data_IF_284586475335
#
_entry.id   IF_284586475335
#
_cell.length_a   1.000
_cell.length_b   1.000
_cell.length_c   1.000
_cell.angle_alpha   90.00
_cell.angle_beta   90.00
_cell.angle_gamma   90.00
#
_symmetry.space_group_name_H-M   'P 1'
#
loop_
_entity.id
_entity.type
_entity.pdbx_description
1 polymer ?
#
# COMPACT_ATOMS: atom_id res chain seq x y z
N UNK A 1 31.78 5.05 -14.85
CA UNK A 1 30.69 4.95 -13.91
C UNK A 1 29.34 5.60 -14.27
N UNK A 2 28.22 5.81 -15.08
CA UNK A 2 27.51 6.05 -15.76
C UNK A 2 26.12 5.83 -15.16
N UNK A 3 25.36 6.94 -14.87
CA UNK A 3 24.59 6.93 -13.73
C UNK A 3 23.26 6.06 -14.28
N UNK A 4 22.69 4.89 -12.91
CA UNK A 4 21.54 4.25 -12.98
C UNK A 4 20.06 5.53 -13.53
N UNK A 5 19.68 5.02 -14.33
CA UNK A 5 17.92 5.57 -14.83
C UNK A 5 16.91 4.64 -14.21
N UNK A 6 15.89 5.02 -13.20
CA UNK A 6 15.43 4.59 -13.27
C UNK A 6 13.95 4.10 -13.75
N UNK A 7 13.76 3.04 -14.09
CA UNK A 7 12.38 2.70 -14.68
C UNK A 7 10.81 2.48 -13.72
N UNK A 8 9.90 2.66 -14.06
CA UNK A 8 8.52 3.34 -13.48
C UNK A 8 7.61 2.70 -14.29
N UNK A 9 7.10 2.00 -13.08
CA UNK A 9 5.48 1.14 -13.60
C UNK A 9 4.42 2.44 -13.04
N UNK A 10 3.37 2.15 -13.41
CA UNK A 10 1.96 2.94 -13.75
C UNK A 10 1.04 2.09 -12.87
N UNK A 11 0.47 2.16 -12.19
CA UNK A 11 -0.62 1.67 -11.80
C UNK A 11 -2.12 2.45 -11.51
N UNK A 12 -2.63 2.85 -12.37
CA UNK A 12 -3.65 4.09 -12.74
C UNK A 12 -4.80 3.27 -12.41
N UNK A 13 -5.85 3.79 -11.27
CA UNK A 13 -7.29 3.74 -11.10
C UNK A 13 -7.88 2.04 -10.41
N UNK A 14 -8.77 2.23 -9.60
CA UNK A 14 -9.06 1.01 -9.23
C UNK A 14 -10.58 1.82 -9.46
N UNK A 15 -11.86 0.90 -9.66
CA UNK A 15 -12.85 1.78 -9.55
C UNK A 15 -13.32 0.76 -8.60
N UNK A 16 -14.31 1.61 -7.57
CA UNK A 16 -14.99 0.44 -6.01
C UNK A 16 -16.14 0.05 -7.22
N UNK A 17 -16.76 0.15 -8.29
CA UNK A 17 -17.88 -0.36 -8.98
C UNK A 17 -17.30 -1.78 -9.61
N UNK A 18 -17.92 -2.93 -9.30
CA UNK A 18 -17.55 -4.03 -10.01
C UNK A 18 -17.62 -3.83 -11.50
N UNK A 19 -17.20 -4.14 -12.78
CA UNK A 19 -15.37 -4.79 -12.38
C UNK A 19 -14.66 -3.66 -11.58
N UNK A 20 -13.52 -4.10 -10.94
CA UNK A 20 -12.46 -2.96 -11.02
C UNK A 20 -11.73 -2.96 -11.89
N UNK A 21 -11.50 -1.64 -12.31
CA UNK A 21 -10.54 -1.42 -13.42
C UNK A 21 -9.11 -1.04 -13.19
N UNK A 22 -8.05 -1.54 -13.45
CA UNK A 22 -7.12 -1.13 -13.31
C UNK A 22 -5.81 -1.00 -14.50
N UNK A 23 -5.36 0.32 -14.67
CA UNK A 23 -4.44 0.08 -15.57
C UNK A 23 -3.38 0.40 -15.45
N UNK A 24 -2.38 -0.63 -16.23
CA UNK A 24 -1.16 -0.79 -16.05
C UNK A 24 -0.39 0.12 -17.12
N UNK A 25 0.38 1.17 -17.12
CA UNK A 25 1.42 1.78 -18.64
C UNK A 25 2.43 1.72 -18.14
N UNK A 26 3.22 2.06 -18.92
CA UNK A 26 4.97 1.18 -18.66
C UNK A 26 5.31 2.79 -19.70
N UNK A 27 6.39 3.66 -19.00
CA UNK A 27 6.72 4.91 -19.81
C UNK A 27 8.61 4.55 -19.85
N UNK A 28 8.89 4.49 -20.84
CA UNK A 28 10.20 4.61 -21.09
C UNK A 28 10.83 5.37 -20.87
N UNK A 29 12.32 5.18 -20.54
CA UNK A 29 13.26 6.17 -20.10
C UNK A 29 13.95 6.93 -21.16
N UNK A 30 13.75 6.69 -22.34
CA UNK A 30 13.93 7.32 -23.74
C UNK A 30 13.14 8.44 -24.41
N UNK A 31 11.65 7.98 -24.37
CA UNK A 31 11.00 9.18 -24.54
C UNK A 31 11.39 10.84 -24.00
N UNK A 32 11.76 12.08 -24.93
CA UNK A 32 11.60 13.00 -25.10
C UNK A 32 10.21 13.87 -24.62
N UNK A 33 9.17 12.67 -24.75
CA UNK A 33 7.80 13.13 -25.28
C UNK A 33 7.32 13.68 -23.45
N UNK A 34 7.02 15.21 -23.40
CA UNK A 34 5.88 15.12 -21.89
C UNK A 34 5.30 14.15 -21.55
N UNK A 35 5.46 13.63 -20.13
CA UNK A 35 4.91 13.22 -19.97
C UNK A 35 3.29 13.33 -19.79
N UNK A 36 2.38 13.59 -21.09
CA UNK A 36 0.98 13.81 -20.48
C UNK A 36 0.90 13.07 -19.51
N UNK A 37 0.12 13.98 -17.93
CA UNK A 37 -0.46 13.40 -17.08
C UNK A 37 -2.11 12.98 -17.73
N UNK A 38 -1.97 11.70 -17.23
CA UNK A 38 -3.23 11.20 -18.13
C UNK A 38 -4.65 11.94 -17.24
N UNK A 39 -5.33 12.83 -17.97
CA UNK A 39 -6.56 13.44 -17.62
C UNK A 39 -7.39 12.11 -16.99
N UNK A 40 -7.66 12.57 -15.04
CA UNK A 40 -8.14 11.13 -14.45
C UNK A 40 -9.47 11.88 -14.56
N UNK A 41 -10.28 11.77 -15.48
CA UNK A 41 -11.73 11.42 -15.51
C UNK A 41 -12.19 10.00 -15.56
N UNK A 42 -12.97 9.71 -14.67
CA UNK A 42 -14.25 8.53 -15.16
C UNK A 42 -14.96 9.24 -15.85
N UNK A 43 -15.87 8.38 -16.61
CA UNK A 43 -17.43 9.13 -17.04
C UNK A 43 -18.00 9.99 -16.25
N UNK A 44 -17.46 10.44 -14.86
CA UNK A 44 -18.26 10.87 -13.75
C UNK A 44 -17.44 12.00 -12.66
N UNK A 45 -15.99 12.01 -13.11
CA UNK A 45 -15.42 12.97 -12.52
C UNK A 45 -15.08 12.40 -11.03
N UNK A 46 -14.74 11.14 -10.55
CA UNK A 46 -14.09 10.80 -9.19
C UNK A 46 -13.02 11.33 -9.40
N UNK A 47 -11.94 11.33 -8.10
CA UNK A 47 -10.67 11.30 -8.13
C UNK A 47 -10.19 10.42 -6.74
N UNK A 48 -8.92 10.39 -7.36
CA UNK A 48 -8.06 9.33 -6.42
C UNK A 48 -8.27 8.84 -5.13
N UNK A 49 -8.87 10.27 -4.07
CA UNK A 49 -9.19 9.96 -2.64
C UNK A 49 -10.27 9.25 -2.34
N UNK A 50 -11.28 8.63 -3.45
CA UNK A 50 -12.74 8.20 -3.49
C UNK A 50 -12.55 6.83 -3.64
N UNK A 51 -11.06 5.74 -3.84
CA UNK A 51 -11.31 4.36 -4.35
C UNK A 51 -10.45 3.64 -3.36
N UNK A 52 -10.18 4.10 -2.16
CA UNK A 52 -10.29 3.10 -1.18
C UNK A 52 -8.42 2.16 -1.25
N UNK A 53 -7.64 1.95 -0.23
CA UNK A 53 -6.46 1.39 -0.46
C UNK A 53 -6.10 -0.27 -0.93
N UNK A 54 -6.88 -0.89 -0.66
CA UNK A 54 -6.80 -2.23 -0.38
C UNK A 54 -6.07 -3.02 -1.83
N UNK A 55 -6.94 -2.27 -2.91
CA UNK A 55 -6.67 -3.22 -4.00
C UNK A 55 -4.70 -2.13 -4.67
N UNK A 56 -4.41 -1.71 -3.68
CA UNK A 56 -3.04 -0.83 -4.06
C UNK A 56 -1.72 -1.22 -3.83
N UNK A 57 -2.00 -2.10 -2.68
CA UNK A 57 -0.85 -2.78 -1.80
C UNK A 57 -0.69 -3.73 -2.18
N UNK A 58 -2.08 -4.77 -2.24
CA UNK A 58 -1.60 -5.73 -3.10
C UNK A 58 -0.97 -5.63 -4.64
N UNK A 59 -1.00 -4.89 -5.36
CA UNK A 59 -0.72 -4.99 -6.77
C UNK A 59 0.86 -4.53 -6.67
N UNK A 60 0.96 -3.23 -5.60
CA UNK A 60 2.38 -3.07 -5.47
C UNK A 60 3.65 -3.62 -5.28
N UNK A 61 3.24 -4.59 -4.14
CA UNK A 61 3.75 -5.79 -3.72
C UNK A 61 4.29 -6.81 -4.79
N UNK A 62 3.08 -7.40 -5.70
CA UNK A 62 3.23 -8.24 -6.66
C UNK A 62 3.86 -7.96 -7.52
N UNK A 63 3.82 -6.76 -7.87
CA UNK A 63 4.68 -5.74 -8.99
C UNK A 63 6.34 -6.08 -8.13
N UNK A 64 6.67 -5.62 -7.44
CA UNK A 64 8.07 -5.70 -6.51
C UNK A 64 8.35 -6.83 -6.52
N UNK A 65 7.53 -7.96 -6.18
CA UNK A 65 8.38 -9.66 -6.64
C UNK A 65 8.18 -9.54 -7.60
N UNK A 66 7.50 -9.17 -8.37
CA UNK A 66 7.60 -9.90 -9.91
C UNK A 66 9.27 -8.92 -10.74
N UNK A 67 9.41 -7.87 -9.92
CA UNK A 67 10.62 -6.78 -10.45
C UNK A 67 12.01 -7.35 -10.15
N UNK A 68 12.17 -7.45 -8.85
CA UNK A 68 12.91 -7.64 -7.65
C UNK A 68 13.77 -8.82 -7.89
N UNK A 69 13.18 -9.90 -8.65
CA UNK A 69 13.54 -11.14 -8.52
C UNK A 69 14.47 -11.01 -9.90
N UNK A 70 14.85 -10.41 -10.65
CA UNK A 70 15.41 -10.02 -12.37
C UNK A 70 16.50 -9.18 -12.74
N UNK A 71 17.01 -10.03 -13.61
CA UNK A 71 17.96 -8.85 -13.99
C UNK A 71 17.67 -7.61 -15.02
N UNK A 72 18.32 -6.75 -15.01
CA UNK A 72 17.88 -5.27 -15.35
C UNK A 72 18.55 -5.40 -16.78
N UNK A 73 17.54 -5.09 -18.18
CA UNK A 73 18.21 -5.15 -19.55
C UNK A 73 17.07 -4.81 -20.34
N UNK A 74 16.40 -5.52 -21.11
CA UNK A 74 15.47 -5.95 -22.22
C UNK A 74 14.30 -5.60 -22.17
N UNK A 75 13.77 -6.02 -23.72
CA UNK A 75 12.02 -6.05 -23.49
C UNK A 75 12.11 -7.50 -23.39
N UNK A 76 13.03 -8.37 -23.37
CA UNK A 76 12.35 -9.80 -22.85
C UNK A 76 12.05 -9.68 -21.07
N UNK A 77 12.77 -8.93 -20.96
CA UNK A 77 12.72 -8.57 -19.37
C UNK A 77 11.42 -8.28 -18.81
N UNK A 78 10.73 -7.19 -19.88
CA UNK A 78 9.14 -6.60 -19.77
C UNK A 78 8.22 -7.56 -20.09
N UNK A 79 8.24 -8.26 -21.07
CA UNK A 79 7.12 -9.12 -20.89
C UNK A 79 7.06 -10.12 -20.11
N UNK A 80 8.61 -11.15 -19.63
CA UNK A 80 8.51 -11.45 -18.47
C UNK A 80 8.05 -10.97 -17.46
N UNK A 81 7.85 -10.00 -16.90
CA UNK A 81 8.00 -9.16 -15.66
C UNK A 81 6.05 -9.02 -15.68
N UNK A 82 5.66 -8.82 -17.35
CA UNK A 82 3.99 -9.11 -16.88
C UNK A 82 3.47 -10.55 -16.83
N UNK A 83 3.81 -11.47 -17.22
CA UNK A 83 3.76 -12.73 -17.76
C UNK A 83 3.92 -13.36 -15.94
N UNK A 84 4.99 -12.73 -15.50
CA UNK A 84 4.84 -12.85 -13.59
C UNK A 84 3.59 -12.57 -13.42
N UNK A 85 3.59 -11.17 -12.84
CA UNK A 85 2.26 -10.58 -12.43
C UNK A 85 0.67 -10.92 -13.28
N UNK A 86 0.69 -11.46 -14.64
CA UNK A 86 -0.54 -12.67 -15.12
C UNK A 86 -0.49 -14.01 -14.11
N UNK A 87 0.34 -14.36 -13.74
CA UNK A 87 0.22 -15.58 -13.12
C UNK A 87 0.05 -15.70 -12.08
N UNK A 88 0.46 -14.19 -10.83
CA UNK A 88 -0.01 -14.08 -9.51
C UNK A 88 -1.39 -13.75 -9.68
N UNK A 89 -2.00 -12.91 -10.47
CA UNK A 89 -3.23 -12.36 -10.46
C UNK A 89 -4.20 -13.51 -10.67
N UNK A 90 -3.89 -14.71 -11.66
CA UNK A 90 -4.40 -16.16 -11.98
C UNK A 90 -4.28 -17.08 -10.55
N UNK A 91 -3.31 -17.24 -9.96
CA UNK A 91 -3.29 -17.48 -8.43
C UNK A 91 -4.20 -17.33 -7.37
N UNK A 92 -4.31 -15.99 -7.37
CA UNK A 92 -5.32 -14.76 -6.29
C UNK A 92 -6.65 -15.55 -6.83
N UNK A 93 -7.26 -16.20 -8.23
CA UNK A 93 -8.85 -16.78 -8.50
C UNK A 93 -9.41 -15.81 -9.32
N UNK A 94 -8.87 -15.97 -10.45
CA UNK A 94 -9.44 -15.08 -11.72
C UNK A 94 -9.82 -13.41 -11.54
N UNK A 95 -8.45 -12.90 -11.44
CA UNK A 95 -8.50 -11.31 -11.98
C UNK A 95 -8.00 -11.49 -13.81
N UNK A 96 -8.78 -11.62 -14.44
CA UNK A 96 -7.70 -11.47 -16.20
C UNK A 96 -6.61 -10.24 -16.07
N UNK A 97 -5.46 -10.03 -16.59
CA UNK A 97 -5.20 -9.50 -17.05
C UNK A 97 -5.13 -9.05 -18.76
N UNK A 98 -5.92 -8.67 -19.15
CA UNK A 98 -6.13 -8.27 -20.57
C UNK A 98 -5.33 -7.41 -21.33
N UNK A 99 -4.48 -7.33 -22.70
CA UNK A 99 -3.97 -6.06 -22.88
C UNK A 99 -5.00 -4.99 -23.31
N UNK A 100 -5.08 -3.86 -23.28
CA UNK A 100 -5.89 -3.05 -23.41
C UNK A 100 -5.36 -2.09 -24.84
N UNK A 101 -6.22 -1.60 -26.00
CA UNK A 101 -5.11 -0.55 -26.58
C UNK A 101 -5.14 0.56 -26.06
N UNK A 102 -3.71 0.55 -26.98
CA UNK A 102 -3.09 1.66 -26.52
C UNK A 102 -1.73 1.76 -25.70
N UNK A 103 -1.71 0.14 -25.54
CA UNK A 103 -0.09 -0.46 -25.21
C UNK A 103 0.17 -0.45 -23.62
N UNK A 104 -1.36 -1.11 -22.90
CA UNK A 104 -1.51 -1.32 -21.76
C UNK A 104 -2.55 -2.37 -20.95
N UNK A 105 -1.96 -2.91 -19.58
CA UNK A 105 -2.87 -4.05 -19.48
C UNK A 105 -4.10 -4.23 -18.68
N UNK A 106 -5.08 -4.12 -18.82
CA UNK A 106 -6.41 -4.05 -17.98
C UNK A 106 -6.47 -5.56 -17.01
N UNK A 107 -6.67 -5.35 -15.61
CA UNK A 107 -7.23 -6.07 -14.67
C UNK A 107 -9.01 -6.18 -14.96
N UNK A 108 -9.51 -7.11 -15.18
CA UNK A 108 -10.83 -7.54 -15.06
C UNK A 108 -11.35 -8.76 -14.06
N UNK A 109 -12.36 -8.43 -13.20
CA UNK A 109 -12.81 -9.10 -12.22
C UNK A 109 -13.53 -9.05 -11.08
N UNK A 110 -13.90 -9.56 -9.93
CA UNK A 110 -14.59 -9.53 -8.68
C UNK A 110 -13.14 -9.81 -7.61
N UNK A 111 -12.80 -9.34 -6.90
CA UNK A 111 -11.89 -9.43 -5.94
C UNK A 111 -12.55 -10.20 -4.45
N UNK A 112 -12.20 -10.96 -4.06
CA UNK A 112 -12.54 -12.17 -3.01
C UNK A 112 -13.30 -11.44 -2.19
N UNK A 113 -14.64 -12.00 -1.39
CA UNK A 113 -14.78 -11.55 -0.15
C UNK A 113 -13.66 -11.59 0.67
N UNK A 114 -13.86 -10.49 1.26
CA UNK A 114 -12.96 -10.14 2.59
C UNK A 114 -13.74 -11.07 3.66
N UNK A 115 -12.71 -11.72 3.95
CA UNK A 115 -12.79 -12.98 5.25
C UNK A 115 -13.78 -12.20 6.70
N UNK A 116 -14.37 -13.03 7.14
CA UNK A 116 -15.04 -12.33 8.40
C UNK A 116 -13.86 -11.89 9.75
N UNK A 117 -14.32 -11.23 10.53
CA UNK A 117 -13.79 -10.58 11.48
C UNK A 117 -13.42 -12.29 12.71
N UNK A 118 -12.29 -11.76 13.17
CA UNK A 118 -11.68 -13.30 13.84
C UNK A 118 -12.86 -13.02 15.67
N UNK A 119 -13.32 -14.51 15.68
CA UNK A 119 -13.54 -14.85 17.05
C UNK A 119 -12.30 -14.99 18.31
N UNK A 120 -12.97 -14.67 19.58
CA UNK A 120 -11.90 -15.02 20.57
C UNK A 120 -11.03 -16.51 20.53
N UNK A 121 -12.02 -17.26 19.37
CA UNK A 121 -11.05 -18.56 19.68
C UNK A 121 -10.27 -18.55 19.22
N UNK A 122 -10.40 -17.94 17.45
CA UNK A 122 -9.46 -17.84 16.25
C UNK A 122 -8.14 -17.52 16.06
N UNK A 123 -7.38 -17.09 16.92
CA UNK A 123 -5.84 -16.58 17.79
C UNK A 123 -5.40 -17.90 17.42
N UNK A 124 -5.56 -18.96 18.26
CA UNK A 124 -5.43 -20.13 18.46
C UNK A 124 -4.85 -20.77 17.21
N UNK A 125 -5.18 -20.36 15.79
CA UNK A 125 -5.25 -21.32 14.59
C UNK A 125 -3.82 -20.02 13.87
N UNK A 126 -3.32 -18.94 14.32
CA UNK A 126 -2.43 -18.36 13.46
C UNK A 126 -0.83 -19.38 14.03
N UNK A 127 -0.31 -19.49 12.24
CA UNK A 127 0.99 -20.11 12.44
C UNK A 127 2.01 -19.72 13.48
N UNK A 128 2.61 -20.26 13.87
CA UNK A 128 3.59 -19.49 15.43
C UNK A 128 5.08 -18.85 13.94
N UNK A 129 5.46 -17.73 14.30
CA UNK A 129 4.93 -16.93 15.74
C UNK A 129 4.05 -16.24 15.72
N UNK A 130 3.22 -15.82 14.88
CA UNK A 130 2.52 -14.90 14.79
C UNK A 130 1.25 -14.70 15.95
N UNK A 131 0.73 -16.11 16.36
CA UNK A 131 0.22 -16.08 17.50
C UNK A 131 0.91 -15.57 19.28
N UNK A 132 2.30 -15.11 19.09
CA UNK A 132 2.67 -14.79 20.36
C UNK A 132 2.28 -12.83 19.90
N UNK A 133 2.47 -12.33 18.67
CA UNK A 133 2.09 -11.27 18.37
C UNK A 133 1.09 -10.59 18.45
N UNK A 134 -0.13 -11.39 18.11
CA UNK A 134 -1.05 -11.27 17.89
C UNK A 134 -1.74 -11.47 20.01
N UNK A 135 -1.16 -11.84 20.58
CA UNK A 135 -1.69 -12.32 21.69
C UNK A 135 -1.03 -10.92 22.57
N UNK A 136 0.28 -10.22 21.75
CA UNK A 136 0.63 -9.41 22.70
C UNK A 136 0.54 -7.71 22.22
N UNK A 137 -0.17 -7.84 21.00
CA UNK A 137 -1.01 -6.77 20.48
C UNK A 137 -2.08 -6.66 20.98
N UNK A 138 -3.54 -8.04 20.97
CA UNK A 138 -4.67 -7.92 21.39
C UNK A 138 -4.39 -7.81 23.67
N UNK A 139 -3.22 -8.18 23.82
CA UNK A 139 -3.30 -7.62 25.27
C UNK A 139 -3.13 -5.98 25.55
N UNK A 140 -2.36 -5.40 24.56
CA UNK A 140 -2.35 -3.66 24.50
C UNK A 140 -3.48 -2.96 24.17
N UNK A 141 -4.20 -3.74 23.00
CA UNK A 141 -5.33 -3.11 21.76
C UNK A 141 -6.25 -4.15 22.71
N UNK A 142 -7.21 -4.50 23.55
CA UNK A 142 -8.10 -5.35 23.81
C UNK A 142 -9.59 -5.59 22.41
N UNK A 143 -9.72 -4.10 22.72
CA UNK A 143 -10.70 -3.76 21.15
C UNK A 143 -10.36 -4.07 20.16
N UNK A 144 -9.35 -4.22 19.41
CA UNK A 144 -9.19 -4.64 18.08
C UNK A 144 -9.07 -6.21 17.87
N UNK A 145 -9.46 -7.40 18.65
CA UNK A 145 -9.94 -8.43 18.27
C UNK A 145 -11.09 -8.09 17.15
N UNK A 146 -12.10 -7.32 17.22
CA UNK A 146 -12.99 -6.89 16.50
C UNK A 146 -12.81 -6.49 15.13
N UNK A 147 -11.48 -5.97 15.03
CA UNK A 147 -11.11 -5.07 13.41
C UNK A 147 -9.87 -6.42 13.20
N UNK A 148 -9.59 -7.38 13.19
CA UNK A 148 -8.80 -8.73 13.61
C UNK A 148 -9.30 -9.57 12.21
N UNK A 149 -8.72 -9.99 11.48
CA UNK A 149 -9.57 -11.32 10.12
C UNK A 149 -7.54 -12.09 10.05
N UNK A 150 -8.14 -13.58 9.46
CA UNK A 150 -7.22 -14.16 9.36
C UNK A 150 -6.95 -13.51 7.73
N UNK A 151 -5.89 -14.25 7.22
CA UNK A 151 -6.38 -13.39 5.61
C UNK A 151 -5.39 -14.39 5.37
N UNK A 152 -5.59 -14.73 3.82
CA UNK A 152 -4.44 -15.52 3.07
C UNK A 152 -3.83 -14.87 1.88
N UNK A 153 -2.71 -14.35 2.42
CA UNK A 153 -1.83 -13.94 1.99
C UNK A 153 -0.02 -14.47 1.41
N UNK A 154 -0.20 -14.07 -0.44
CA UNK A 154 0.59 -15.48 -1.11
C UNK A 154 0.91 -16.88 -0.45
N UNK A 155 -0.71 -17.66 -0.51
CA UNK A 155 -0.54 -18.83 0.11
C UNK A 155 -0.74 -19.45 1.66
N UNK A 156 -0.39 -18.26 2.91
CA UNK A 156 0.32 -18.56 3.78
C UNK A 156 -0.94 -17.65 4.52
N UNK A 157 -1.55 -18.06 5.43
CA UNK A 157 -2.31 -17.21 6.35
C UNK A 157 -1.28 -16.04 7.42
N UNK A 158 -2.44 -15.21 7.64
CA UNK A 158 -1.77 -14.31 7.68
C UNK A 158 -2.43 -13.56 9.10
N UNK A 159 -1.99 -12.87 10.17
CA UNK A 159 -3.03 -11.74 10.84
C UNK A 159 -2.89 -10.67 10.17
N UNK A 160 -4.35 -9.90 9.87
CA UNK A 160 -4.39 -8.71 9.54
C UNK A 160 -5.63 -7.83 10.28
N UNK A 161 -5.14 -6.89 10.58
CA UNK A 161 -6.18 -5.67 11.48
C UNK A 161 -6.29 -4.25 10.61
N UNK A 162 -7.35 -4.20 11.06
CA UNK A 162 -7.54 -2.94 10.15
C UNK A 162 -8.60 -2.25 11.27
N UNK A 163 -7.75 -0.87 11.76
CA UNK A 163 -8.82 0.13 12.58
C UNK A 163 -8.94 1.24 11.73
N UNK A 164 -10.47 1.26 12.08
CA UNK A 164 -10.62 2.69 11.07
C UNK A 164 -10.55 4.17 11.93
N UNK A 165 -9.40 5.06 11.29
CA UNK A 165 -9.54 6.65 12.36
C UNK A 165 -10.76 7.16 12.67
N UNK A 166 -10.82 7.74 13.78
CA UNK A 166 -11.56 8.56 13.87
C UNK A 166 -11.88 9.73 12.42
N UNK A 167 -13.05 9.91 12.78
CA UNK A 167 -13.83 10.38 11.22
C UNK A 167 -13.23 11.95 11.24
N UNK A 168 -12.64 12.68 12.44
CA UNK A 168 -11.48 13.76 12.02
C UNK A 168 -10.30 13.69 11.37
N UNK A 169 -10.00 12.83 11.44
CA UNK A 169 -8.43 12.12 11.25
C UNK A 169 -8.16 12.31 9.72
N UNK A 170 -8.91 12.65 8.93
CA UNK A 170 -8.85 12.83 7.11
C UNK A 170 -7.42 12.07 6.44
N UNK A 171 -7.68 10.91 6.74
CA UNK A 171 -6.62 10.10 6.44
C UNK A 171 -7.50 8.80 5.50
N UNK A 172 -6.82 8.53 4.38
CA UNK A 172 -7.54 7.57 3.02
C UNK A 172 -7.43 6.32 3.49
N UNK A 173 -7.26 5.78 4.59
CA UNK A 173 -7.65 4.18 5.19
C UNK A 173 -7.82 4.07 6.50
N UNK A 174 -7.85 3.04 6.85
CA UNK A 174 -7.86 2.27 8.31
C UNK A 174 -5.78 2.47 8.17
N UNK A 175 -5.73 2.68 10.16
CA UNK A 175 -4.59 1.67 10.65
C UNK A 175 -4.41 0.15 10.25
N UNK A 176 -3.85 -0.21 9.32
CA UNK A 176 -3.32 -1.66 9.20
C UNK A 176 -2.48 -2.31 10.04
N UNK A 177 -2.51 -3.57 10.38
CA UNK A 177 -0.76 -4.45 10.56
C UNK A 177 -1.64 -5.86 9.98
N UNK A 178 -0.10 -6.16 9.22
CA UNK A 178 -0.14 -7.39 8.56
C UNK A 178 0.72 -8.52 9.27
N UNK A 179 0.78 -9.51 8.94
CA UNK A 179 1.76 -10.62 9.60
C UNK A 179 2.13 -11.24 8.16
N UNK A 180 2.05 -11.00 7.01
CA UNK A 180 2.02 -11.93 5.80
C UNK A 180 3.93 -11.17 5.26
N UNK A 181 3.81 -11.86 4.46
CA UNK A 181 5.29 -12.01 4.07
C UNK A 181 6.35 -12.44 4.65
N UNK A 182 6.23 -12.87 6.30
CA UNK A 182 7.15 -13.09 7.09
C UNK A 182 7.33 -12.03 8.37
N UNK A 183 6.46 -10.70 8.34
CA UNK A 183 7.25 -9.72 8.92
C UNK A 183 6.22 -8.89 9.68
N UNK A 184 5.95 -8.30 10.59
CA UNK A 184 5.06 -7.39 10.89
C UNK A 184 5.16 -6.15 10.12
N UNK A 185 4.23 -6.14 9.41
CA UNK A 185 3.84 -4.64 8.34
C UNK A 185 2.70 -3.51 9.19
N UNK A 186 2.88 -2.39 9.99
CA UNK A 186 1.94 -1.44 10.12
C UNK A 186 2.22 -0.59 9.04
N UNK A 187 0.87 -0.20 8.74
CA UNK A 187 0.61 0.71 7.94
C UNK A 187 -0.68 2.07 8.10
N UNK A 188 -0.16 3.26 7.85
CA UNK A 188 -1.45 4.30 7.89
C UNK A 188 -1.19 5.39 6.82
N UNK A 189 -2.71 5.57 6.14
CA UNK A 189 -2.34 6.30 4.72
C UNK A 189 -1.81 5.92 3.72
N UNK A 190 -0.49 7.16 3.59
CA UNK A 190 0.46 6.81 2.40
C UNK A 190 1.59 5.92 2.85
N UNK A 191 1.70 5.71 4.28
CA UNK A 191 3.21 4.48 4.85
C UNK A 191 3.03 3.64 5.55
N UNK A 192 4.30 3.20 5.68
CA UNK A 192 3.58 1.81 6.53
C UNK A 192 5.16 1.64 6.95
N UNK A 193 5.24 0.66 8.00
CA UNK A 193 6.57 0.36 8.37
C UNK A 193 6.85 -1.42 8.65
N UNK A 194 8.23 -1.72 7.93
CA UNK A 194 8.24 -3.08 7.87
C UNK A 194 9.20 -3.58 9.46
N UNK A 195 8.76 -3.97 10.24
CA UNK A 195 9.47 -4.21 11.74
C UNK A 195 10.11 -6.08 11.46
N UNK A 196 11.20 -5.96 11.75
CA UNK A 196 12.38 -7.45 11.49
C UNK A 196 11.59 -8.57 12.15
N UNK A 197 11.63 -9.46 11.96
CA UNK A 197 10.93 -11.04 11.88
C UNK A 197 11.93 -12.60 12.05
N UNK A 198 11.67 -13.15 13.21
CA UNK A 198 10.63 -13.01 14.35
C UNK A 198 11.75 -12.20 15.03
N UNK A 199 11.13 -10.91 15.82
CA UNK A 199 11.55 -9.87 16.39
C UNK A 199 12.02 -10.75 18.16
N UNK A 200 13.13 -9.73 18.73
CA UNK A 200 13.47 -10.28 19.83
C UNK A 200 12.57 -9.65 20.75
N UNK A 201 11.20 -8.78 20.43
CA UNK A 201 10.70 -8.42 21.53
C UNK A 201 9.75 -7.29 20.61
N UNK A 202 8.49 -7.60 20.67
CA UNK A 202 7.38 -6.73 19.97
C UNK A 202 7.31 -5.43 20.78
N UNK A 203 8.21 -5.20 20.90
CA UNK A 203 8.02 -3.80 22.07
C UNK A 203 8.32 -2.63 20.73
N UNK A 204 8.88 -2.50 19.96
CA UNK A 204 8.95 -2.10 18.55
C UNK A 204 8.68 -1.68 18.55
N UNK A 205 7.31 -2.75 17.64
CA UNK A 205 5.92 -2.19 17.22
C UNK A 205 5.03 -1.74 17.79
N UNK A 206 4.87 -2.23 18.93
CA UNK A 206 3.62 -1.85 20.20
C UNK A 206 4.15 -0.49 20.42
N UNK A 207 5.27 0.12 20.75
CA UNK A 207 5.52 1.62 20.73
C UNK A 207 4.82 2.55 19.16
N UNK A 208 5.77 1.78 18.34
CA UNK A 208 5.18 2.58 17.13
C UNK A 208 3.81 2.77 17.29
N UNK A 209 3.03 1.89 16.86
CA UNK A 209 1.29 2.06 17.19
C UNK A 209 1.19 3.21 17.95
N UNK A 210 1.66 2.71 19.10
CA UNK A 210 0.94 3.95 20.44
C UNK A 210 1.66 5.59 19.98
N UNK A 211 2.66 5.33 19.27
CA UNK A 211 3.34 6.95 18.91
C UNK A 211 1.95 7.41 18.31
N UNK A 212 1.77 6.32 17.02
CA UNK A 212 0.94 6.80 15.98
C UNK A 212 -0.49 7.46 16.18
N UNK A 213 -1.01 6.38 17.46
CA UNK A 213 -2.20 7.02 18.22
C UNK A 213 -2.38 8.00 18.81
N UNK A 214 -0.90 8.15 19.65
CA UNK A 214 -0.96 9.16 20.59
C UNK A 214 -0.50 10.83 19.77
N UNK A 215 -0.26 10.17 18.72
CA UNK A 215 -0.20 12.13 17.98
C UNK A 215 1.93 12.44 18.23
N UNK A 216 2.17 11.37 18.60
CA UNK A 216 4.14 11.63 18.11
C UNK A 216 4.28 11.48 17.79
N UNK A 217 3.95 10.56 16.41
CA UNK A 217 4.51 10.53 14.79
C UNK A 217 3.08 10.76 14.08
N UNK A 218 3.61 11.41 13.22
CA UNK A 218 2.67 12.11 11.44
C UNK A 218 3.16 11.18 10.40
N UNK A 219 2.18 11.34 9.77
CA UNK A 219 2.37 10.59 8.13
C UNK A 219 2.57 11.29 7.39
N UNK A 220 3.45 11.63 6.50
CA UNK A 220 3.64 12.30 5.23
C UNK A 220 3.60 11.66 3.83
N UNK A 221 3.20 12.36 3.08
CA UNK A 221 3.41 12.22 1.64
C UNK A 221 3.75 13.35 0.48
N UNK A 222 4.68 12.63 0.27
CA UNK A 222 5.39 14.00 -0.65
C UNK A 222 4.82 13.77 -2.61
N UNK A 223 4.50 14.87 -3.41
CA UNK A 223 4.04 14.46 -4.24
C UNK A 223 4.21 15.33 -5.52
N UNK A 224 4.71 14.32 -6.46
CA UNK A 224 4.91 15.14 -8.07
C UNK A 224 3.93 15.16 -8.49
N UNK A 225 3.46 16.50 -9.11
CA UNK A 225 2.09 16.69 -9.81
C UNK A 225 0.78 15.84 -8.75
N UNK A 226 0.01 14.64 -9.28
CA UNK A 226 -0.63 14.14 -8.68
C UNK A 226 -0.10 12.40 -7.93
N UNK A 227 1.46 12.07 -8.19
CA UNK A 227 1.77 11.03 -7.71
C UNK A 227 2.84 11.31 -6.51
N UNK A 228 2.06 9.98 -5.21
CA UNK A 228 2.82 9.89 -4.42
C UNK A 228 4.45 9.70 -4.55
N UNK A 229 5.35 10.49 -4.39
CA UNK A 229 6.77 10.07 -4.81
C UNK A 229 7.40 9.57 -3.45
N UNK A 230 7.04 9.80 -2.30
CA UNK A 230 7.53 8.77 -0.97
C UNK A 230 6.64 9.31 0.00
N UNK A 231 6.59 8.70 1.01
CA UNK A 231 6.04 8.44 2.75
C UNK A 231 6.70 8.24 3.35
N UNK A 232 6.28 8.29 4.45
CA UNK A 232 7.16 8.73 5.56
C UNK A 232 6.15 8.48 6.88
N UNK A 233 6.72 7.95 8.10
CA UNK A 233 6.48 8.29 9.27
C UNK A 233 7.54 8.88 10.08
N UNK A 234 7.06 10.02 10.64
CA UNK A 234 8.34 11.54 11.55
C UNK A 234 7.59 12.02 12.71
N UNK A 235 7.84 12.64 13.69
CA UNK A 235 7.80 13.04 14.64
C UNK A 235 6.84 14.39 14.22
N UNK A 236 5.28 14.33 14.90
CA UNK A 236 4.51 15.57 14.29
C UNK A 236 4.73 16.92 13.91
N UNK A 237 5.43 17.57 15.08
CA UNK A 237 6.25 18.60 15.25
C UNK A 237 7.44 19.40 14.12
N UNK A 238 8.50 17.90 13.11
CA UNK A 238 8.80 17.78 12.67
C UNK A 238 8.72 19.29 11.63
N UNK A 239 9.85 19.81 10.92
CA UNK A 239 9.46 20.85 9.71
C UNK A 239 10.26 19.32 8.67
N UNK A 240 9.21 18.91 7.65
CA UNK A 240 9.75 17.97 6.37
C UNK A 240 10.16 18.61 6.01
N UNK A 241 11.42 17.86 5.68
CA UNK A 241 12.19 18.76 4.19
C UNK A 241 11.80 18.19 3.05
N UNK A 242 11.23 19.16 2.32
CA UNK A 242 10.84 18.46 0.77
C UNK A 242 12.55 18.65 -0.08
N UNK A 243 12.48 17.53 -0.32
CA UNK A 243 14.00 17.54 -1.13
C UNK A 243 13.82 18.23 -2.30
N UNK A 244 15.10 18.07 -2.88
CA UNK A 244 15.36 18.21 -4.34
C UNK A 244 14.54 18.30 -5.50
N UNK A 245 13.86 17.28 -5.40
CA UNK A 245 12.84 16.37 -6.26
C UNK A 245 11.94 18.09 -6.32
N UNK A 246 11.49 17.76 -7.87
CA UNK A 246 9.96 19.38 -7.25
C UNK A 246 8.76 18.37 -7.43
N UNK A 247 8.86 18.22 -5.64
CA UNK A 247 7.65 18.19 -4.91
C UNK A 247 6.61 19.20 -5.17
N UNK A 248 5.68 18.94 -5.84
CA UNK A 248 4.15 19.77 -6.32
C UNK A 248 3.16 19.93 -4.90
N UNK A 249 3.41 18.94 -4.09
CA UNK A 249 2.42 18.97 -2.78
C UNK A 249 3.08 17.86 -1.70
N UNK A 250 3.02 18.72 -0.65
CA UNK A 250 3.27 17.61 0.82
C UNK A 250 1.50 17.89 1.53
N UNK A 251 1.37 16.33 1.78
CA UNK A 251 0.52 16.02 2.69
C UNK A 251 0.73 15.65 3.84
N UNK A 252 0.54 16.09 5.24
CA UNK A 252 0.92 15.23 6.36
C UNK A 252 -0.61 15.08 7.08
N UNK A 253 -0.60 13.96 7.74
CA UNK A 253 -1.87 13.49 8.40
C UNK A 253 -1.96 12.49 9.58
N UNK A 254 -2.18 12.74 10.43
CA UNK A 254 -2.07 12.42 12.44
C UNK A 254 -3.32 11.75 12.47
N UNK A 255 -3.29 10.39 13.55
CA UNK A 255 -4.28 9.72 13.99
C UNK A 255 -5.76 10.56 14.19
N UNK A 256 -5.99 11.27 14.77
CA UNK A 256 -6.91 12.79 15.54
C UNK A 256 -7.10 13.81 14.71
N UNK A 257 -6.02 14.05 13.61
CA UNK A 257 -6.26 14.91 13.23
C UNK A 257 -5.49 16.20 13.48
N UNK A 258 -4.68 16.36 14.91
CA UNK A 258 -3.99 17.48 15.43
C UNK A 258 -2.98 18.37 14.08
N UNK A 259 -2.23 17.36 13.53
CA UNK A 259 -1.36 17.74 12.83
C UNK A 259 -1.53 17.53 11.19
N UNK A 260 -2.84 17.97 11.07
CA UNK A 260 -3.45 17.13 9.51
C UNK A 260 -2.84 18.64 8.92
N UNK A 261 -2.15 18.86 7.53
CA UNK A 261 -2.04 20.13 6.58
C UNK A 261 -1.71 19.03 5.64
N UNK A 262 -2.03 20.41 4.43
CA UNK A 262 -1.53 20.21 2.78
C UNK A 262 -0.51 21.73 2.98
N UNK A 263 0.36 21.40 1.91
CA UNK A 263 1.28 21.95 1.32
C UNK A 263 1.38 21.73 -0.19
N UNK A 264 1.27 23.07 -0.59
CA UNK A 264 1.61 23.04 -2.29
C UNK A 264 2.76 23.80 -2.55
N UNK A 265 3.48 23.45 -3.48
CA UNK A 265 4.74 24.37 -4.64
C UNK A 265 4.48 24.84 -5.74
N UNK A 266 5.19 25.42 -5.90
CA UNK A 266 4.93 26.48 -7.47
C UNK A 266 5.95 25.47 -8.07
#
# INVERSE_FOLDING_TARGET
>A
MSDFKWRRVFALLATQEPPLQVWIKWVGSDTNEPIETPRTVDERGATFGDLGWRPYIAIEELFLRAYVERPRGSKQSRYQAIESLRDALKSLGKLPLESAAGGGFRITGHLPAVAPALSDEDCDGLPTPFDAFARALFSAYPDWRGHARLNEVHGGQCLWVEVPPPPEADMNGPLWISTAGGEVTVGIDYSHSHFDWPPDAYDDVLEHIRDLLSERLSVHGQFIGEWLSSAGTGPAERTIRVGELRVSRLRVRSWHGMHNRDETFA
#
